data_IF_313721372824
#
_entry.id   IF_313721372824
#
_cell.length_a   1.000
_cell.length_b   1.000
_cell.length_c   1.000
_cell.angle_alpha   90.00
_cell.angle_beta   90.00
_cell.angle_gamma   90.00
#
_symmetry.space_group_name_H-M   'P 1'
#
loop_
_entity.id
_entity.type
_entity.pdbx_description
1 polymer ?
#
# COMPACT_ATOMS: atom_id res chain seq x y z
N UNK A 1 39.49 6.55 38.19
CA UNK A 1 38.84 5.60 37.86
C UNK A 1 37.31 6.07 38.06
N UNK A 2 36.74 6.15 36.70
CA UNK A 2 35.32 5.78 37.05
C UNK A 2 35.05 5.50 35.99
N UNK A 3 33.75 4.06 35.36
CA UNK A 3 33.33 3.07 34.28
C UNK A 3 32.38 3.93 33.77
N UNK A 4 32.52 4.44 32.99
CA UNK A 4 30.93 4.68 32.06
C UNK A 4 30.47 3.52 31.67
N UNK A 5 29.61 3.02 32.02
CA UNK A 5 28.70 2.08 31.90
C UNK A 5 27.72 2.13 30.50
N UNK A 6 28.00 2.41 29.15
CA UNK A 6 27.42 2.15 28.21
C UNK A 6 25.74 1.66 27.91
N UNK A 7 25.18 2.18 28.00
CA UNK A 7 23.63 1.63 28.28
C UNK A 7 22.91 1.94 26.96
N UNK A 8 23.45 1.33 25.69
CA UNK A 8 22.61 0.83 24.62
C UNK A 8 20.87 0.57 24.80
N UNK A 9 20.51 1.72 24.77
CA UNK A 9 18.92 1.82 24.55
C UNK A 9 18.21 1.51 23.53
N UNK A 10 17.79 0.11 22.93
CA UNK A 10 16.76 -0.52 22.03
C UNK A 10 15.87 0.88 22.18
N UNK A 11 15.72 1.36 20.97
CA UNK A 11 13.90 2.36 21.36
C UNK A 11 13.19 1.50 20.37
N UNK A 12 12.40 1.22 21.50
CA UNK A 12 11.40 0.19 21.66
C UNK A 12 10.04 0.92 20.51
N UNK A 13 9.59 0.45 19.26
CA UNK A 13 8.82 0.85 18.23
C UNK A 13 7.64 0.81 18.95
N UNK A 14 7.30 2.21 19.01
CA UNK A 14 6.00 3.20 19.42
C UNK A 14 5.40 2.71 18.15
N UNK A 15 4.64 1.71 17.92
CA UNK A 15 3.52 1.79 17.36
C UNK A 15 2.23 2.23 18.05
N UNK A 16 1.07 2.77 17.51
CA UNK A 16 0.55 3.09 18.58
C UNK A 16 -0.41 1.42 18.53
N UNK A 17 -0.43 1.85 19.88
CA UNK A 17 -1.25 0.03 20.53
C UNK A 17 -2.63 -0.31 19.74
N UNK A 18 -2.35 -1.49 18.98
CA UNK A 18 -3.27 -2.03 18.57
C UNK A 18 -2.75 -2.62 16.75
N UNK A 19 -2.17 -1.97 16.33
CA UNK A 19 -2.43 -1.71 14.80
C UNK A 19 -0.90 -3.20 14.22
N UNK A 20 -1.30 -4.23 13.60
CA UNK A 20 -0.76 -5.04 12.86
C UNK A 20 -0.42 -4.96 11.99
N UNK A 21 0.73 -5.27 11.34
CA UNK A 21 1.21 -4.80 9.97
C UNK A 21 2.24 -6.62 9.71
N UNK A 22 1.95 -6.97 8.17
CA UNK A 22 2.92 -8.13 7.70
C UNK A 22 3.11 -9.03 8.85
N UNK A 23 3.72 -9.86 9.21
CA UNK A 23 3.86 -11.20 9.86
C UNK A 23 3.19 -11.60 11.04
N UNK A 24 2.52 -9.84 11.49
CA UNK A 24 2.26 -9.65 13.09
C UNK A 24 0.24 -9.73 13.11
N UNK A 25 -0.01 -9.81 11.63
CA UNK A 25 -1.53 -9.65 11.24
C UNK A 25 -2.42 -11.30 11.73
N UNK A 26 -3.21 -11.03 12.08
CA UNK A 26 -4.29 -12.18 12.57
C UNK A 26 -4.06 -13.29 10.84
N UNK A 27 -4.70 -14.67 11.78
CA UNK A 27 -4.57 -15.71 10.40
C UNK A 27 -5.59 -15.06 9.40
N UNK A 28 -6.93 -14.57 10.00
CA UNK A 28 -7.71 -14.17 9.02
C UNK A 28 -7.45 -13.05 8.40
N UNK A 29 -6.89 -12.05 8.55
CA UNK A 29 -5.83 -10.75 7.86
C UNK A 29 -4.93 -10.69 6.98
N UNK A 30 -4.16 -12.07 7.40
CA UNK A 30 -3.45 -12.80 6.26
C UNK A 30 -4.25 -13.60 4.87
N UNK A 31 -5.10 -14.08 5.08
CA UNK A 31 -5.95 -14.91 4.18
C UNK A 31 -6.59 -13.85 3.16
N UNK A 32 -7.25 -12.75 4.11
CA UNK A 32 -7.84 -11.92 3.26
C UNK A 32 -6.95 -10.62 2.26
N UNK A 33 -5.34 -10.93 2.52
CA UNK A 33 -4.41 -10.14 2.10
C UNK A 33 -3.85 -11.33 0.85
N UNK A 34 -4.06 -12.19 1.61
CA UNK A 34 -3.69 -13.07 -0.17
C UNK A 34 -4.95 -13.45 -0.97
N UNK A 35 -6.08 -13.31 -0.71
CA UNK A 35 -6.91 -13.22 -1.30
C UNK A 35 -6.96 -12.06 -2.05
N UNK A 36 -6.83 -10.42 -1.86
CA UNK A 36 -6.73 -9.37 -2.21
C UNK A 36 -6.02 -9.35 -3.51
N UNK A 37 -4.27 -9.96 -3.05
CA UNK A 37 -3.14 -10.20 -4.22
C UNK A 37 -3.18 -11.07 -5.12
N UNK A 38 -4.47 -12.67 -4.87
CA UNK A 38 -4.73 -13.07 -5.81
C UNK A 38 -5.45 -12.56 -7.14
N UNK A 39 -6.55 -11.83 -6.25
CA UNK A 39 -7.76 -11.27 -7.16
C UNK A 39 -7.56 -9.96 -7.52
N UNK A 40 -5.95 -9.21 -7.56
CA UNK A 40 -5.19 -8.17 -7.98
C UNK A 40 -4.30 -8.67 -9.31
N UNK A 41 -4.01 -9.66 -9.11
CA UNK A 41 -2.75 -10.76 -10.05
C UNK A 41 -3.81 -10.64 -11.10
N UNK A 42 -4.97 -11.52 -10.59
CA UNK A 42 -5.89 -11.88 -11.90
C UNK A 42 -6.32 -10.96 -12.70
N UNK A 43 -6.63 -9.59 -12.28
CA UNK A 43 -7.38 -8.23 -12.98
C UNK A 43 -6.08 -7.79 -14.22
N UNK A 44 -4.70 -8.53 -14.18
CA UNK A 44 -3.95 -8.13 -15.32
C UNK A 44 -3.88 -9.12 -16.37
N UNK A 45 -3.72 -8.95 -17.38
CA UNK A 45 -3.48 -9.68 -18.35
C UNK A 45 -2.06 -10.91 -18.18
N UNK A 46 -2.67 -12.30 -18.00
CA UNK A 46 -1.48 -13.28 -17.52
C UNK A 46 -0.26 -13.37 -18.18
N UNK A 47 -0.33 -13.41 -20.15
CA UNK A 47 0.58 -13.31 -20.78
C UNK A 47 1.71 -12.45 -20.75
N UNK A 48 1.31 -10.74 -20.11
CA UNK A 48 2.67 -9.91 -19.81
C UNK A 48 3.01 -10.06 -18.49
N UNK A 49 4.28 -10.16 -18.59
CA UNK A 49 5.29 -10.80 -17.40
C UNK A 49 5.87 -9.21 -17.22
N UNK A 50 5.36 -8.22 -17.63
CA UNK A 50 5.73 -6.46 -17.46
C UNK A 50 5.75 -6.57 -15.55
N UNK A 51 6.37 -5.87 -15.29
CA UNK A 51 6.60 -5.25 -13.89
C UNK A 51 4.86 -4.60 -13.98
N UNK A 52 4.04 -5.01 -12.57
CA UNK A 52 2.94 -4.35 -12.69
C UNK A 52 3.17 -2.84 -11.74
N UNK A 53 2.56 -2.15 -12.24
CA UNK A 53 2.52 -0.51 -11.19
C UNK A 53 1.27 -0.10 -10.62
N UNK A 54 0.90 -0.60 -9.23
CA UNK A 54 -0.61 -0.69 -8.71
C UNK A 54 -0.44 0.71 -7.58
N UNK A 55 -1.82 1.36 -8.02
CA UNK A 55 -1.61 2.79 -6.91
C UNK A 55 -2.69 1.95 -6.19
N UNK A 56 -2.86 2.76 -4.68
CA UNK A 56 -3.68 2.40 -3.38
C UNK A 56 -4.00 3.90 -3.13
N UNK A 57 -5.38 3.92 -3.30
CA UNK A 57 -5.50 5.46 -2.98
C UNK A 57 -6.96 5.34 -2.15
N UNK A 58 -7.26 5.79 -1.60
CA UNK A 58 -9.02 6.07 -0.61
C UNK A 58 -9.90 7.17 -1.22
N UNK A 59 -11.20 7.40 -0.32
CA UNK A 59 -11.92 8.57 -0.46
C UNK A 59 -11.64 9.74 0.15
N UNK A 60 -11.02 9.23 1.46
CA UNK A 60 -10.95 10.26 2.84
C UNK A 60 -9.20 10.01 2.94
N UNK A 61 -8.80 10.36 4.44
CA UNK A 61 -8.09 10.41 5.27
C UNK A 61 -8.48 9.15 5.99
N UNK A 62 -7.38 8.41 6.43
CA UNK A 62 -7.56 7.03 7.51
C UNK A 62 -8.74 6.16 6.93
N UNK A 63 -8.99 6.21 5.94
CA UNK A 63 -9.33 4.61 5.25
C UNK A 63 -8.52 3.13 5.66
N UNK A 64 -7.07 3.66 6.00
CA UNK A 64 -6.06 2.59 5.60
C UNK A 64 -5.64 2.42 4.70
N UNK A 65 -5.39 3.22 3.94
CA UNK A 65 -4.45 2.89 2.21
C UNK A 65 -3.18 2.43 2.60
N UNK A 66 -2.28 2.99 3.42
CA UNK A 66 -1.40 2.60 4.00
C UNK A 66 -1.17 1.68 4.95
N UNK A 67 -1.96 1.24 4.78
CA UNK A 67 -2.09 -0.07 6.19
C UNK A 67 -2.56 -1.32 4.81
N UNK A 68 -2.97 -0.89 4.18
CA UNK A 68 -3.11 -1.88 2.84
C UNK A 68 -2.16 -2.02 1.78
N UNK A 69 -1.59 -0.93 1.51
CA UNK A 69 -0.23 -1.13 0.91
C UNK A 69 0.94 -1.89 1.57
N UNK A 70 1.41 -1.27 2.60
CA UNK A 70 2.41 -2.22 3.45
C UNK A 70 2.05 -3.79 3.32
N UNK A 71 0.81 -4.00 3.41
CA UNK A 71 -0.15 -5.75 3.87
C UNK A 71 0.24 -5.87 2.20
N UNK A 72 -0.30 -5.64 1.84
CA UNK A 72 0.00 -5.79 0.31
C UNK A 72 1.19 -6.43 -0.77
N UNK A 73 2.11 -5.12 -0.30
CA UNK A 73 3.47 -5.20 -0.70
C UNK A 73 4.09 -6.59 -0.16
N UNK A 74 3.56 -6.85 1.43
CA UNK A 74 4.37 -7.76 2.24
C UNK A 74 3.73 -9.61 1.32
N UNK A 75 2.37 -9.26 1.10
CA UNK A 75 1.70 -10.74 0.96
C UNK A 75 2.34 -10.89 -0.78
N UNK A 76 2.81 -9.98 -1.49
CA UNK A 76 3.31 -9.95 -2.94
C UNK A 76 4.61 -10.95 -2.46
N UNK A 77 5.80 -10.14 -1.61
CA UNK A 77 7.01 -10.81 -1.52
C UNK A 77 6.93 -12.35 -0.86
N UNK A 78 5.75 -12.74 -0.27
CA UNK A 78 5.75 -14.02 0.35
C UNK A 78 5.70 -15.14 -0.82
N UNK A 79 5.33 -14.62 -2.34
CA UNK A 79 5.83 -15.66 -3.50
C UNK A 79 6.99 -14.96 -4.34
N UNK A 80 7.92 -14.52 -3.35
CA UNK A 80 9.15 -14.34 -4.17
C UNK A 80 9.32 -13.63 -5.18
N UNK A 81 8.46 -12.77 -5.21
CA UNK A 81 8.50 -11.39 -5.98
C UNK A 81 9.50 -10.27 -5.39
N UNK A 82 9.86 -9.89 -6.21
CA UNK A 82 10.83 -8.48 -6.49
C UNK A 82 10.18 -7.24 -6.00
N UNK A 83 9.29 -6.51 -4.81
CA UNK A 83 8.86 -5.70 -4.40
C UNK A 83 8.82 -4.33 -4.53
N UNK A 84 8.96 -3.44 -4.74
CA UNK A 84 9.01 -2.25 -4.11
C UNK A 84 7.43 -1.50 -3.31
N UNK A 85 7.87 -0.95 -2.59
CA UNK A 85 6.84 0.20 -2.15
C UNK A 85 7.20 1.17 -1.80
N UNK A 86 6.16 2.40 -2.51
CA UNK A 86 6.53 3.79 -2.53
C UNK A 86 5.23 4.59 -1.83
N UNK A 87 6.41 5.48 -0.47
CA UNK A 87 4.64 6.47 -0.11
C UNK A 87 4.98 7.45 -0.76
N UNK A 88 4.27 7.73 -1.93
CA UNK A 88 3.49 9.12 -2.34
C UNK A 88 2.93 9.87 -1.70
N UNK A 89 2.36 9.53 -0.26
CA UNK A 89 1.62 10.41 0.40
C UNK A 89 2.69 11.21 0.84
N UNK A 90 3.40 12.42 0.32
CA UNK A 90 3.97 13.07 1.19
C UNK A 90 3.78 14.39 2.03
N UNK A 91 2.33 14.29 1.91
CA UNK A 91 1.62 15.23 3.01
C UNK A 91 1.38 14.56 3.99
N UNK A 92 1.44 13.08 4.30
CA UNK A 92 0.94 12.11 5.41
C UNK A 92 1.63 11.58 5.39
N UNK A 93 2.87 11.42 4.68
CA UNK A 93 4.03 9.75 4.97
C UNK A 93 3.54 9.13 6.35
N UNK A 94 3.03 7.41 5.73
CA UNK A 94 3.36 6.65 7.17
C UNK A 94 4.22 5.68 7.35
N UNK A 95 4.16 5.22 6.01
CA UNK A 95 4.96 3.88 5.50
C UNK A 95 6.25 3.59 6.25
N UNK A 96 6.94 4.74 6.38
CA UNK A 96 8.04 4.84 7.36
C UNK A 96 7.92 4.25 8.85
N UNK A 97 7.03 4.83 9.58
CA UNK A 97 6.82 4.36 10.84
C UNK A 97 6.10 2.76 11.35
N UNK A 98 5.36 2.56 9.84
CA UNK A 98 4.64 1.32 9.73
C UNK A 98 6.05 0.20 9.43
N UNK A 99 6.46 0.15 8.80
CA UNK A 99 7.44 -0.53 7.98
C UNK A 99 8.77 -0.61 9.22
N UNK A 100 9.04 0.87 10.16
CA UNK A 100 10.05 0.89 10.81
C UNK A 100 11.53 1.09 10.12
N UNK A 101 11.20 1.65 9.13
CA UNK A 101 12.45 2.71 8.29
C UNK A 101 12.37 3.75 8.44
N UNK A 102 13.92 4.27 8.20
CA UNK A 102 14.12 6.02 8.16
C UNK A 102 12.78 6.73 7.07
N UNK A 103 12.36 7.80 7.66
CA UNK A 103 11.62 8.68 6.66
C UNK A 103 11.80 9.21 5.77
N UNK A 104 13.35 9.64 5.70
CA UNK A 104 14.50 10.40 4.64
C UNK A 104 15.87 9.53 5.13
N UNK A 105 16.28 9.80 3.65
CA UNK A 105 15.99 10.39 2.44
C UNK A 105 15.04 9.38 1.62
N UNK A 106 13.73 9.98 0.86
CA UNK A 106 12.60 9.22 0.36
C UNK A 106 12.36 9.85 -0.84
N UNK A 107 11.13 9.88 -1.61
CA UNK A 107 10.49 10.02 -2.62
C UNK A 107 11.06 12.27 -3.13
N UNK A 108 10.57 12.63 -2.04
CA UNK A 108 10.40 13.89 -1.94
C UNK A 108 12.03 14.35 -2.32
N UNK A 109 13.73 13.54 -1.66
CA UNK A 109 14.22 14.23 -1.87
C UNK A 109 14.56 13.36 -3.75
N UNK A 110 14.45 12.41 -3.75
CA UNK A 110 14.28 12.21 -5.31
C UNK A 110 13.99 12.83 -6.34
N UNK A 111 12.55 13.42 -6.51
CA UNK A 111 11.77 14.32 -6.79
C UNK A 111 12.92 16.02 -6.95
N UNK A 112 13.13 16.03 -5.78
CA UNK A 112 14.43 17.47 -5.89
C UNK A 112 15.30 17.10 -6.76
N UNK A 113 15.81 16.20 -6.85
CA UNK A 113 17.01 15.61 -7.15
C UNK A 113 18.49 15.86 -6.50
N UNK A 114 17.91 15.66 -5.29
CA UNK A 114 18.96 16.43 -4.37
C UNK A 114 19.69 14.84 -3.45
N UNK A 115 19.33 13.31 -3.97
CA UNK A 115 19.84 12.19 -3.34
C UNK A 115 19.57 11.37 -4.65
N UNK A 116 20.14 10.23 -4.71
CA UNK A 116 20.24 8.86 -5.86
C UNK A 116 18.98 7.74 -5.19
N UNK A 117 18.64 7.17 -6.17
CA UNK A 117 17.51 5.87 -6.07
C UNK A 117 17.87 5.19 -4.62
N UNK A 118 19.45 4.75 -4.58
CA UNK A 118 20.24 4.20 -3.91
C UNK A 118 20.36 4.34 -2.51
N UNK A 119 20.48 5.80 -2.29
CA UNK A 119 20.16 6.10 -0.96
C UNK A 119 18.89 6.24 -0.26
N UNK A 120 18.17 6.50 -1.02
CA UNK A 120 16.33 6.56 -0.72
C UNK A 120 16.09 5.25 -0.95
N UNK A 121 16.59 4.59 -1.18
CA UNK A 121 15.93 2.75 -1.21
C UNK A 121 16.33 2.02 0.45
N UNK A 122 15.16 1.71 1.24
CA UNK A 122 15.78 1.02 2.35
C UNK A 122 14.38 -0.09 2.15
N UNK A 123 15.08 -1.13 2.96
CA UNK A 123 14.27 -2.62 2.99
C UNK A 123 13.79 -2.85 4.32
N UNK A 124 12.22 -3.55 4.46
CA UNK A 124 12.01 -4.17 5.44
C UNK A 124 12.29 -5.82 4.89
N UNK A 125 12.39 -6.25 6.24
CA UNK A 125 12.79 -7.50 6.44
C UNK A 125 11.73 -8.04 7.56
N UNK A 126 11.20 -9.28 7.30
CA UNK A 126 10.34 -10.04 8.05
C UNK A 126 11.05 -10.31 9.61
N UNK A 127 10.65 -10.85 10.61
CA UNK A 127 11.16 -10.80 12.18
C UNK A 127 12.34 -12.49 12.10
N UNK A 128 11.75 -13.24 10.54
CA UNK A 128 12.25 -14.68 10.62
C UNK A 128 13.50 -14.67 9.50
N UNK A 129 13.24 -13.51 8.65
CA UNK A 129 14.44 -13.12 7.63
C UNK A 129 13.60 -13.78 6.38
N UNK A 130 12.98 -14.31 6.25
CA UNK A 130 12.36 -15.16 5.11
C UNK A 130 11.81 -14.44 3.93
N UNK A 131 11.18 -13.24 3.85
CA UNK A 131 10.41 -12.39 3.26
C UNK A 131 10.61 -11.35 3.38
N UNK A 132 11.30 -9.85 2.14
CA UNK A 132 11.75 -9.05 2.02
C UNK A 132 11.11 -7.96 0.89
N UNK A 133 10.76 -6.82 1.10
CA UNK A 133 10.50 -5.95 0.03
C UNK A 133 11.46 -4.46 0.39
N UNK A 134 11.54 -3.95 -0.70
CA UNK A 134 12.14 -2.78 -0.60
C UNK A 134 11.11 -1.17 -0.58
N UNK A 135 11.46 -0.49 -0.30
CA UNK A 135 10.80 0.54 0.26
C UNK A 135 11.32 2.22 0.02
N UNK A 136 10.57 2.94 -0.82
CA UNK A 136 11.13 4.15 -1.20
C UNK A 136 9.85 4.96 -0.28
N UNK A 137 10.67 5.26 1.26
CA UNK A 137 9.78 6.32 2.35
C UNK A 137 9.18 8.03 1.42
N UNK A 138 8.63 8.24 1.87
CA UNK A 138 7.82 9.93 1.66
C UNK A 138 8.99 11.06 1.34
N UNK A 139 9.56 10.87 2.40
CA UNK A 139 10.86 12.01 2.30
C UNK A 139 10.85 12.98 3.31
N UNK A 140 11.04 13.98 2.95
CA UNK A 140 10.56 15.33 3.84
C UNK A 140 9.67 15.97 3.38
N UNK A 141 8.93 16.68 4.27
CA UNK A 141 7.85 17.21 4.25
C UNK A 141 8.04 18.37 2.69
N UNK A 142 7.27 17.77 1.49
CA UNK A 142 7.51 18.74 0.41
C UNK A 142 6.05 19.58 0.27
N UNK A 143 7.13 21.06 0.19
CA UNK A 143 6.01 22.77 -0.72
C UNK A 143 5.14 22.08 -1.58
N UNK A 144 5.50 20.89 -2.96
CA UNK A 144 4.62 21.20 -4.04
C UNK A 144 4.32 20.03 -3.90
N UNK A 145 3.62 18.92 -3.48
CA UNK A 145 3.62 17.19 -3.71
C UNK A 145 3.17 16.93 -5.13
N UNK A 146 1.75 17.94 -5.47
CA UNK A 146 1.18 17.43 -6.28
C UNK A 146 2.12 17.66 -7.43
N UNK A 147 3.02 19.27 -7.51
CA UNK A 147 3.58 18.98 -9.07
C UNK A 147 5.11 18.15 -8.99
N UNK A 148 5.80 17.39 -7.81
CA UNK A 148 6.58 16.96 -7.91
C UNK A 148 5.75 15.41 -8.12
N UNK A 149 4.70 15.16 -7.96
CA UNK A 149 3.76 13.81 -8.57
C UNK A 149 3.45 13.93 -10.09
N UNK A 150 2.86 15.09 -10.53
CA UNK A 150 3.30 15.38 -11.77
C UNK A 150 4.39 15.80 -12.70
N UNK A 151 5.03 15.51 -12.05
CA UNK A 151 6.65 16.02 -13.01
C UNK A 151 7.05 14.72 -13.87
N UNK A 152 7.87 15.25 -14.44
CA UNK A 152 8.18 14.21 -15.41
C UNK A 152 9.52 13.52 -15.21
N UNK A 153 10.12 13.95 -13.84
CA UNK A 153 11.19 13.17 -13.07
C UNK A 153 10.31 11.87 -12.33
N UNK A 154 8.99 11.73 -11.98
CA UNK A 154 8.47 10.71 -11.42
C UNK A 154 7.75 9.93 -12.32
N UNK A 155 7.27 10.03 -13.18
CA UNK A 155 7.48 9.31 -14.83
C UNK A 155 8.41 8.21 -15.02
N UNK A 156 9.82 9.29 -14.74
CA UNK A 156 11.20 8.75 -15.61
C UNK A 156 11.62 7.94 -14.62
N UNK A 157 11.38 8.24 -12.66
CA UNK A 157 11.16 7.16 -11.83
C UNK A 157 10.94 6.18 -11.88
N UNK A 158 9.31 6.20 -12.26
CA UNK A 158 8.64 5.04 -12.77
C UNK A 158 9.19 4.14 -13.52
N UNK A 159 9.33 4.47 -14.38
CA UNK A 159 9.75 3.82 -16.02
C UNK A 159 11.46 3.41 -15.14
N UNK A 160 12.09 3.50 -14.57
CA UNK A 160 13.24 3.09 -13.99
C UNK A 160 12.91 1.88 -13.25
N UNK A 161 11.87 2.25 -12.26
CA UNK A 161 11.72 1.27 -11.40
C UNK A 161 10.84 -0.22 -11.84
N UNK A 162 10.44 0.17 -13.05
CA UNK A 162 9.72 -1.14 -13.89
C UNK A 162 10.90 -2.07 -14.59
N UNK A 163 12.10 -1.71 -14.01
CA UNK A 163 12.79 -2.74 -14.55
C UNK A 163 13.92 -3.49 -13.73
N UNK A 164 13.48 -3.01 -12.51
CA UNK A 164 14.11 -3.56 -11.64
C UNK A 164 13.43 -4.55 -11.03
N UNK A 165 11.95 -4.44 -10.82
CA UNK A 165 10.51 -4.89 -10.01
C UNK A 165 9.74 -5.75 -10.55
N UNK A 166 9.18 -6.82 -9.99
CA UNK A 166 8.27 -7.72 -10.85
C UNK A 166 6.35 -6.68 -10.80
N UNK A 167 7.08 -5.91 -8.90
CA UNK A 167 5.84 -5.32 -8.40
C UNK A 167 5.91 -4.06 -7.65
N UNK A 168 5.64 -2.63 -8.50
CA UNK A 168 5.68 -1.39 -7.99
C UNK A 168 4.40 -1.43 -6.90
N UNK A 169 4.18 -1.46 -5.69
CA UNK A 169 2.98 -0.84 -4.85
C UNK A 169 3.02 0.93 -4.72
N UNK A 170 1.91 1.60 -5.00
CA UNK A 170 2.41 3.27 -4.92
C UNK A 170 1.07 3.49 -3.51
N UNK A 171 1.64 3.88 -2.36
CA UNK A 171 0.71 4.59 -1.71
C UNK A 171 0.18 5.49 -1.94
N UNK A 172 -0.84 6.79 -2.56
CA UNK A 172 -1.50 7.32 -3.18
C UNK A 172 -1.81 8.25 -1.59
N UNK A 173 -1.73 9.90 -1.61
CA UNK A 173 -2.78 10.58 -1.12
C UNK A 173 -4.63 10.18 -1.47
N UNK A 174 -4.89 10.61 -0.21
CA UNK A 174 -6.97 10.49 -0.88
C UNK A 174 -7.46 11.65 -2.09
N UNK A 175 -7.84 10.90 -2.92
CA UNK A 175 -8.61 11.46 -4.09
C UNK A 175 -9.46 12.71 -3.73
N UNK A 176 -10.54 12.43 -2.77
CA UNK A 176 -11.37 13.48 -2.11
C UNK A 176 -10.70 14.98 -1.41
N UNK A 177 -9.31 14.85 -1.31
CA UNK A 177 -8.84 15.23 -0.86
C UNK A 177 -7.75 16.47 -1.49
N UNK A 178 -6.85 15.63 -2.51
CA UNK A 178 -6.29 16.26 -3.32
C UNK A 178 -6.12 15.74 -4.94
N UNK A 179 -5.92 16.00 -6.06
CA UNK A 179 -5.54 16.28 -7.24
C UNK A 179 -4.47 15.17 -7.12
N UNK A 180 -3.78 15.01 -6.15
CA UNK A 180 -2.19 14.17 -6.41
C UNK A 180 -2.64 12.78 -6.52
N UNK A 181 -3.48 12.18 -6.53
CA UNK A 181 -3.40 10.52 -6.93
C UNK A 181 -3.75 10.37 -8.44
N UNK A 182 -4.53 11.65 -8.99
CA UNK A 182 -5.05 11.39 -10.54
C UNK A 182 -3.30 11.83 -11.35
N UNK A 183 -2.57 12.18 -10.65
CA UNK A 183 -1.79 13.15 -11.63
C UNK A 183 -0.74 11.97 -11.69
N UNK A 184 -0.51 10.70 -10.84
CA UNK A 184 0.31 9.57 -11.19
C UNK A 184 -0.34 8.30 -12.09
N UNK A 185 -2.06 8.45 -12.06
CA UNK A 185 -2.78 7.68 -12.80
C UNK A 185 -2.34 6.94 -13.91
N UNK A 186 -2.26 7.89 -15.05
CA UNK A 186 -1.70 7.77 -15.95
C UNK A 186 -0.64 6.86 -16.75
N UNK A 187 0.39 6.58 -15.64
CA UNK A 187 1.63 5.71 -15.70
C UNK A 187 1.11 4.25 -14.88
N UNK A 188 0.28 4.15 -14.25
CA UNK A 188 -0.94 3.00 -13.73
C UNK A 188 -1.13 2.37 -13.99
N UNK A 189 -0.86 0.69 -14.11
CA UNK A 189 -1.20 -0.51 -14.58
C UNK A 189 -2.72 -1.05 -14.23
N UNK A 190 -2.95 -0.20 -13.00
CA UNK A 190 -4.04 -0.21 -11.97
C UNK A 190 -4.22 0.32 -10.67
N UNK A 191 -5.72 0.85 -10.30
CA UNK A 191 -5.85 1.32 -8.90
C UNK A 191 -6.21 0.37 -8.22
N UNK A 192 -6.69 0.50 -6.94
CA UNK A 192 -7.19 -0.08 -5.67
C UNK A 192 -7.66 1.22 -4.80
N UNK A 193 -9.07 1.35 -4.51
CA UNK A 193 -9.69 2.38 -3.90
C UNK A 193 -10.03 1.50 -2.49
N UNK A 194 -9.20 1.84 -1.45
CA UNK A 194 -9.39 1.42 0.05
C UNK A 194 -10.77 2.76 0.88
N UNK A 195 -11.82 1.93 1.34
CA UNK A 195 -12.83 2.04 1.94
C UNK A 195 -12.85 1.46 3.12
N UNK A 196 -13.02 2.41 4.34
CA UNK A 196 -13.25 2.03 5.51
C UNK A 196 -14.76 1.79 5.73
N UNK A 197 -14.82 0.72 6.19
CA UNK A 197 -16.35 0.07 6.74
C UNK A 197 -17.08 1.39 7.77
N UNK A 198 -18.15 1.26 7.03
CA UNK A 198 -19.49 2.58 8.47
C UNK A 198 -18.35 3.71 8.07
N UNK A 199 -17.73 4.46 8.04
CA UNK A 199 -16.61 5.75 7.91
C UNK A 199 -16.71 6.65 6.64
N UNK A 200 -16.87 5.96 5.56
CA UNK A 200 -16.77 6.85 4.09
C UNK A 200 -18.28 7.44 3.99
N UNK A 201 -18.55 8.23 3.51
CA UNK A 201 -20.20 8.60 3.18
C UNK A 201 -19.87 8.63 1.71
N UNK A 202 -20.89 7.87 1.71
CA UNK A 202 -21.45 7.99 0.24
C UNK A 202 -21.39 8.82 -1.00
N UNK A 203 -21.58 10.04 -0.68
CA UNK A 203 -21.68 11.17 -1.50
C UNK A 203 -20.28 11.22 -1.85
N UNK A 204 -19.00 11.12 -0.39
CA UNK A 204 -17.93 11.06 -0.93
C UNK A 204 -17.05 10.12 -1.78
N UNK A 205 -17.44 9.07 -1.69
CA UNK A 205 -16.78 8.06 -2.34
C UNK A 205 -17.73 7.92 -3.65
N UNK A 206 -18.97 8.91 -4.60
CA UNK A 206 -19.34 8.89 -5.68
C UNK A 206 -18.16 9.86 -6.19
N UNK A 207 -18.05 10.90 -5.48
CA UNK A 207 -17.17 12.03 -5.88
C UNK A 207 -15.83 11.65 -6.24
N UNK A 208 -15.42 11.18 -5.22
CA UNK A 208 -13.75 10.03 -5.48
C UNK A 208 -13.74 9.71 -7.17
N UNK A 209 -15.05 8.83 -7.04
CA UNK A 209 -15.37 7.98 -8.11
C UNK A 209 -15.51 8.73 -9.60
N UNK A 210 -15.90 9.82 -9.41
CA UNK A 210 -16.15 10.43 -10.21
C UNK A 210 -14.70 10.75 -11.21
N UNK A 211 -14.48 11.39 -9.96
CA UNK A 211 -12.93 12.18 -10.21
C UNK A 211 -11.89 11.03 -11.08
N UNK A 212 -11.82 9.78 -10.22
CA UNK A 212 -10.76 8.88 -11.20
C UNK A 212 -11.56 8.60 -12.31
N UNK A 213 -13.10 8.43 -12.63
CA UNK A 213 -13.41 7.81 -13.57
C UNK A 213 -13.12 9.17 -14.82
N UNK A 214 -12.93 10.52 -15.05
CA UNK A 214 -12.64 11.66 -15.11
C UNK A 214 -11.17 11.39 -15.83
N UNK A 215 -10.13 10.84 -14.87
CA UNK A 215 -8.89 10.82 -15.35
C UNK A 215 -8.64 9.26 -15.84
N UNK A 216 -9.69 8.79 -16.79
CA UNK A 216 -8.99 7.33 -17.00
C UNK A 216 -8.56 6.48 -16.19
N UNK A 217 -8.87 6.08 -15.32
CA UNK A 217 -8.10 5.92 -14.30
C UNK A 217 -8.87 4.28 -13.89
N UNK A 218 -7.75 3.01 -14.03
CA UNK A 218 -7.95 1.72 -14.64
C UNK A 218 -8.45 1.57 -12.86
N UNK A 219 -9.57 1.39 -12.50
CA UNK A 219 -9.89 0.42 -11.02
C UNK A 219 -9.75 -0.65 -11.04
N UNK A 220 -9.39 -1.49 -10.78
CA UNK A 220 -9.04 -3.09 -10.42
C UNK A 220 -10.22 -3.45 -9.36
N UNK A 221 -10.51 -2.48 -8.45
CA UNK A 221 -10.93 -3.33 -7.71
C UNK A 221 -11.20 -2.20 -5.97
N UNK A 222 -12.15 -2.52 -5.08
CA UNK A 222 -12.10 -1.78 -3.79
C UNK A 222 -11.95 -2.78 -2.60
N UNK A 223 -11.19 -2.53 -1.76
CA UNK A 223 -10.62 -2.66 -0.51
C UNK A 223 -11.57 -2.09 0.75
N UNK A 224 -12.17 -3.38 1.23
CA UNK A 224 -12.94 -2.46 2.29
C UNK A 224 -11.96 -3.45 3.66
N UNK A 225 -11.96 -1.66 4.10
CA UNK A 225 -11.10 -1.83 5.73
C UNK A 225 -11.35 -1.70 7.07
N UNK A 226 -11.00 -2.55 7.84
CA UNK A 226 -11.82 -2.19 9.52
C UNK A 226 -13.23 -3.11 9.29
N UNK A 227 -13.27 -3.91 8.64
CA UNK A 227 -14.60 -5.00 9.07
C UNK A 227 -14.35 -5.80 10.48
N UNK A 228 -15.83 -5.71 10.73
CA UNK A 228 -15.11 -6.50 12.13
C UNK A 228 -15.48 -8.08 11.78
N UNK A 229 -14.44 -8.92 12.36
CA UNK A 229 -14.55 -10.17 12.16
C UNK A 229 -15.95 -10.59 13.40
N UNK A 230 -16.55 -11.21 12.88
CA UNK A 230 -17.81 -11.91 13.35
C UNK A 230 -19.38 -10.47 13.31
N UNK A 231 -19.06 -9.76 12.56
CA UNK A 231 -20.38 -8.59 12.25
C UNK A 231 -21.21 -9.39 11.20
N UNK A 232 -22.15 -10.52 11.30
CA UNK A 232 -22.55 -11.49 10.67
C UNK A 232 -23.41 -10.87 9.50
N UNK A 233 -23.58 -9.86 8.89
CA UNK A 233 -23.73 -9.41 7.41
C UNK A 233 -23.10 -10.10 6.69
N UNK A 234 -23.90 -11.27 6.30
CA UNK A 234 -23.72 -11.58 5.04
C UNK A 234 -23.23 -10.80 3.90
N UNK A 235 -22.38 -10.61 3.35
CA UNK A 235 -22.39 -9.79 1.66
C UNK A 235 -22.62 -10.72 0.81
N UNK A 236 -24.71 -10.64 0.62
CA UNK A 236 -24.68 -11.36 -0.32
C UNK A 236 -24.41 -10.71 -1.65
N UNK A 237 -22.78 -11.40 -1.96
CA UNK A 237 -22.72 -11.17 -3.34
C UNK A 237 -23.51 -11.87 -4.30
N UNK A 238 -23.76 -11.16 -5.09
CA UNK A 238 -25.19 -11.68 -6.35
C UNK A 238 -25.21 -13.08 -6.25
N UNK A 239 -26.73 -13.21 -6.38
CA UNK A 239 -27.11 -14.59 -6.34
C UNK A 239 -26.44 -16.26 -6.92
N UNK A 240 -25.44 -16.42 -7.44
CA UNK A 240 -24.61 -17.33 -7.80
C UNK A 240 -23.98 -18.10 -6.97
N UNK A 241 -24.51 -18.29 -5.77
CA UNK A 241 -23.46 -19.52 -5.36
C UNK A 241 -24.12 -20.02 -3.59
N UNK A 242 -25.33 -20.37 -4.02
CA UNK A 242 -26.32 -21.20 -2.91
C UNK A 242 -25.45 -22.42 -3.16
N UNK A 243 -24.10 -22.70 -2.34
CA UNK A 243 -24.52 -24.27 -2.55
C UNK A 243 -22.85 -24.81 -1.64
N UNK A 244 -21.96 -24.09 -2.11
CA UNK A 244 -20.54 -25.01 -1.95
C UNK A 244 -19.35 -24.63 -0.85
N UNK A 245 -19.86 -23.24 0.05
CA UNK A 245 -18.53 -23.37 1.12
C UNK A 245 -18.93 -23.03 2.54
N UNK A 246 -20.33 -23.82 2.73
CA UNK A 246 -20.66 -24.12 4.43
C UNK A 246 -20.31 -25.31 5.06
N UNK A 247 -19.69 -25.66 4.30
CA UNK A 247 -19.50 -26.66 4.63
C UNK A 247 -17.88 -27.53 5.17
N UNK A 248 -16.70 -26.67 4.43
CA UNK A 248 -15.67 -27.10 4.61
C UNK A 248 -14.65 -26.38 5.60
N UNK A 249 -15.54 -25.48 6.57
CA UNK A 249 -14.54 -25.18 8.00
C UNK A 249 -14.92 -25.73 8.85
N UNK A 250 -15.72 -27.01 8.95
CA UNK A 250 -15.85 -27.41 10.61
C UNK A 250 -15.64 -28.91 10.24
N UNK A 251 -14.63 -29.13 9.31
CA UNK A 251 -13.74 -30.24 9.68
C UNK A 251 -12.30 -30.54 9.53
N UNK A 252 -11.57 -28.66 9.87
CA UNK A 252 -10.47 -28.95 10.44
C UNK A 252 -9.84 -28.31 11.71
N UNK A 253 -10.93 -28.44 12.53
CA UNK A 253 -10.65 -28.48 13.76
C UNK A 253 -11.23 -29.26 14.69
#
# INVERSE_FOLDING_TARGET
MARETDSGTSRRRSGRKGERYCEDLSFAAKEAFKRLRTNMIMSFPQEDTSCRLVGITSAQPSDGKSTVAINLAYSIAELDKRVLLVDADMRRSSIHEKAGVNKTPGLSELLNNTDSISECLQKYTDKKGQFSFDIIPGGSAAQNPSELLNSARMTALLRKLVEAYDYVVIDLPPVGAVVDAVAVSSVLDGMLVVIRENTCPRGLLAECMSQLSYANVNIIGFVVNGALEGSGKKYQYGSYSKGYYGSYYDSYY
#
